data_IF_707494375310
#
_entry.id   IF_707494375310
#
_cell.length_a   1.000
_cell.length_b   1.000
_cell.length_c   1.000
_cell.angle_alpha   90.00
_cell.angle_beta   90.00
_cell.angle_gamma   90.00
#
_symmetry.space_group_name_H-M   'P 1'
#
loop_
_entity.id
_entity.type
_entity.pdbx_description
1 polymer ?
#
# COMPACT_ATOMS: atom_id res chain seq x y z
N UNK A 1 -17.20 -25.15 31.73
CA UNK A 1 -15.71 -26.10 30.72
C UNK A 1 -16.03 -25.11 29.32
N UNK A 2 -15.81 -24.40 28.79
CA UNK A 2 -15.76 -24.56 27.51
C UNK A 2 -14.24 -23.74 27.14
N UNK A 3 -13.49 -24.02 27.03
CA UNK A 3 -11.81 -23.14 26.67
C UNK A 3 -12.47 -22.43 25.42
N UNK A 4 -12.46 -21.47 25.69
CA UNK A 4 -12.06 -20.72 24.63
C UNK A 4 -11.33 -20.48 23.73
N UNK A 5 -10.68 -21.34 22.55
CA UNK A 5 -9.57 -21.78 22.20
C UNK A 5 -9.16 -20.40 21.57
N UNK A 6 -7.82 -19.85 21.68
CA UNK A 6 -7.38 -18.83 21.33
C UNK A 6 -7.33 -18.51 19.40
N UNK A 7 -8.32 -18.14 18.75
CA UNK A 7 -8.07 -18.04 17.26
C UNK A 7 -6.66 -17.76 16.78
N UNK A 8 -6.76 -18.58 15.54
CA UNK A 8 -5.23 -18.16 14.88
C UNK A 8 -5.27 -17.01 14.85
N UNK A 9 -4.22 -15.79 15.15
CA UNK A 9 -4.08 -14.87 14.53
C UNK A 9 -2.62 -15.13 13.66
N UNK A 10 -2.62 -14.49 12.81
CA UNK A 10 -1.21 -14.76 11.55
C UNK A 10 -0.08 -13.89 12.13
N UNK A 11 -0.90 -12.69 13.31
CA UNK A 11 0.20 -11.87 13.51
C UNK A 11 0.93 -12.14 14.81
N UNK A 12 1.97 -12.27 15.38
CA UNK A 12 2.39 -12.12 17.07
C UNK A 12 2.28 -10.47 17.76
N UNK A 13 2.11 -10.98 18.51
CA UNK A 13 1.41 -10.24 19.73
C UNK A 13 3.07 -9.22 20.09
N UNK A 14 3.73 -8.80 19.29
CA UNK A 14 4.99 -8.41 19.19
C UNK A 14 5.44 -7.61 18.27
N UNK A 15 4.44 -7.35 17.02
CA UNK A 15 4.60 -6.72 15.92
C UNK A 15 4.86 -4.99 16.02
N UNK A 16 5.77 -4.63 15.92
CA UNK A 16 6.03 -3.26 15.77
C UNK A 16 4.94 -2.06 15.23
N UNK A 17 4.09 -1.88 16.01
CA UNK A 17 2.93 -0.58 15.63
C UNK A 17 3.19 0.62 15.21
N UNK A 18 2.71 1.52 14.13
CA UNK A 18 3.40 2.93 14.05
C UNK A 18 2.59 3.69 13.66
N UNK A 19 2.73 4.61 13.84
CA UNK A 19 1.82 5.97 13.34
C UNK A 19 1.72 5.92 11.49
N UNK A 20 0.99 6.89 10.91
CA UNK A 20 1.07 7.26 9.40
C UNK A 20 2.34 8.27 9.18
N UNK A 21 3.06 8.58 10.10
CA UNK A 21 3.99 9.17 9.96
C UNK A 21 5.33 8.48 9.76
N UNK A 22 5.88 7.75 10.32
CA UNK A 22 6.09 6.50 10.38
C UNK A 22 5.99 5.82 9.49
N UNK A 23 5.01 5.52 9.38
CA UNK A 23 4.42 4.21 7.85
C UNK A 23 4.64 5.42 6.36
N UNK A 24 4.65 6.60 6.41
CA UNK A 24 5.02 7.15 5.12
C UNK A 24 6.60 6.99 5.30
N UNK A 25 7.62 6.75 6.08
CA UNK A 25 9.03 6.57 6.31
C UNK A 25 9.27 5.48 5.56
N UNK A 26 8.55 4.70 6.30
CA UNK A 26 8.65 3.11 5.66
C UNK A 26 8.00 2.56 4.37
N UNK A 27 7.18 3.61 3.72
CA UNK A 27 6.90 3.57 2.11
C UNK A 27 7.89 3.80 1.24
N UNK A 28 8.10 5.03 1.94
CA UNK A 28 9.68 6.07 1.11
C UNK A 28 11.11 5.12 1.10
N UNK A 29 11.27 4.12 1.86
CA UNK A 29 12.21 3.04 1.93
C UNK A 29 11.76 1.95 1.18
N UNK A 30 10.87 1.76 0.42
CA UNK A 30 10.66 0.77 -0.38
C UNK A 30 9.78 -0.73 0.26
N UNK A 31 9.17 -0.46 1.58
CA UNK A 31 8.87 -1.44 2.13
C UNK A 31 7.21 -1.25 2.07
N UNK A 32 6.55 -2.15 2.33
CA UNK A 32 4.94 -2.95 2.05
C UNK A 32 4.71 -2.70 3.43
N UNK A 33 3.36 -2.09 3.44
CA UNK A 33 2.37 -2.08 4.67
C UNK A 33 0.81 -1.96 4.91
N UNK A 34 0.86 -2.62 6.25
CA UNK A 34 -0.83 -2.91 6.32
C UNK A 34 -1.35 -2.49 7.31
N UNK A 35 -2.38 -1.94 7.67
CA UNK A 35 -2.84 -1.99 9.21
C UNK A 35 -3.73 -3.11 9.70
N UNK A 36 -3.35 -3.17 10.97
CA UNK A 36 -4.41 -4.59 11.90
C UNK A 36 -5.46 -4.21 11.56
N UNK A 37 -6.33 -3.24 11.26
CA UNK A 37 -7.50 -3.02 11.27
C UNK A 37 -8.38 -3.28 10.02
N UNK A 38 -7.61 -3.70 9.07
CA UNK A 38 -8.41 -3.39 7.89
C UNK A 38 -8.86 -4.61 7.31
N UNK A 39 -10.23 -4.76 6.96
CA UNK A 39 -11.01 -5.87 6.67
C UNK A 39 -10.80 -7.04 5.92
N UNK A 40 -9.75 -6.96 5.45
CA UNK A 40 -9.10 -8.22 4.13
C UNK A 40 -8.14 -8.21 4.55
N UNK A 41 -7.60 -9.92 4.55
CA UNK A 41 -5.97 -10.51 4.43
C UNK A 41 -5.84 -9.77 3.22
N UNK A 42 -4.20 -9.95 3.39
CA UNK A 42 -3.37 -9.33 2.78
C UNK A 42 -3.24 -8.40 1.27
N UNK A 43 -3.53 -7.16 2.19
CA UNK A 43 -3.55 -5.80 1.79
C UNK A 43 -2.58 -5.49 2.30
N UNK A 44 -2.08 -4.50 1.46
CA UNK A 44 -0.91 -4.00 1.87
C UNK A 44 -0.88 -2.57 0.47
N UNK A 45 -0.06 -1.02 1.40
CA UNK A 45 -0.11 -0.34 0.48
C UNK A 45 1.76 -0.26 0.25
N UNK A 46 1.82 0.28 -1.02
CA UNK A 46 3.59 0.56 -1.52
C UNK A 46 4.00 1.54 -2.13
N UNK A 47 5.13 2.14 -2.51
CA UNK A 47 5.25 3.39 -3.22
C UNK A 47 5.78 2.38 -4.24
N UNK A 48 5.15 3.09 -5.59
CA UNK A 48 5.04 3.15 -7.54
C UNK A 48 6.37 4.25 -7.05
N UNK A 49 7.35 3.89 -7.37
CA UNK A 49 8.27 4.76 -7.97
C UNK A 49 8.06 5.83 -8.72
N UNK A 50 8.56 7.28 -8.71
CA UNK A 50 8.13 7.98 -10.04
C UNK A 50 9.05 6.93 -11.42
N UNK A 51 8.54 7.61 -12.63
CA UNK A 51 9.89 6.79 -13.67
C UNK A 51 9.55 8.09 -14.88
N UNK A 52 10.58 7.78 -15.82
CA UNK A 52 10.83 8.38 -17.29
C UNK A 52 10.59 7.32 -18.26
N UNK A 53 10.05 7.76 -19.29
CA UNK A 53 9.70 6.80 -20.49
C UNK A 53 9.22 7.69 -21.59
N UNK A 54 9.29 6.92 -22.51
CA UNK A 54 8.70 6.61 -24.20
C UNK A 54 7.11 6.96 -24.04
N UNK A 55 6.34 7.35 -24.74
CA UNK A 55 4.91 6.48 -24.77
C UNK A 55 4.66 6.05 -26.04
N UNK A 56 4.51 4.68 -24.99
CA UNK A 56 4.71 3.80 -26.43
C UNK A 56 2.98 2.84 -26.64
N UNK A 57 2.23 3.03 -25.17
CA UNK A 57 0.71 2.01 -24.88
C UNK A 57 0.17 2.89 -24.42
N UNK A 58 -1.45 2.24 -24.62
CA UNK A 58 -2.77 3.08 -24.28
C UNK A 58 -2.74 3.21 -22.62
N UNK A 59 -3.18 4.20 -22.18
CA UNK A 59 -4.00 5.18 -22.66
C UNK A 59 -3.30 6.46 -23.03
N UNK A 60 -1.76 6.16 -22.98
CA UNK A 60 -0.61 7.62 -23.73
C UNK A 60 -1.10 8.02 -24.74
N UNK A 61 -0.99 6.83 -25.60
CA UNK A 61 -1.08 7.11 -26.96
C UNK A 61 -1.74 8.04 -27.72
N UNK A 62 -3.33 8.26 -26.70
CA UNK A 62 -4.60 9.23 -27.13
C UNK A 62 -4.16 10.23 -26.26
N UNK A 63 -3.08 10.89 -25.69
CA UNK A 63 -2.97 11.93 -24.82
C UNK A 63 -1.68 12.99 -25.26
N UNK A 64 -0.76 11.67 -25.47
CA UNK A 64 0.64 12.43 -26.24
C UNK A 64 0.91 11.64 -27.91
N UNK A 65 1.59 12.19 -28.50
CA UNK A 65 2.27 11.59 -29.50
C UNK A 65 3.16 10.27 -28.84
N UNK A 66 3.15 9.36 -29.82
CA UNK A 66 4.17 8.19 -29.57
C UNK A 66 5.68 8.57 -29.41
N UNK A 67 6.41 7.96 -28.80
CA UNK A 67 7.91 8.19 -28.52
C UNK A 67 7.70 9.49 -27.48
N UNK A 68 6.72 10.57 -27.08
CA UNK A 68 6.89 11.80 -26.47
C UNK A 68 7.65 11.29 -25.07
N UNK A 69 8.24 11.76 -24.52
CA UNK A 69 9.26 11.58 -23.19
C UNK A 69 8.47 11.84 -21.99
N UNK A 70 7.64 11.86 -20.99
CA UNK A 70 7.15 11.92 -19.92
C UNK A 70 7.52 11.63 -18.58
N UNK A 71 7.13 11.99 -17.15
CA UNK A 71 7.88 12.01 -16.09
C UNK A 71 6.57 11.65 -15.51
N UNK A 72 6.44 10.16 -14.95
CA UNK A 72 5.52 9.84 -14.47
C UNK A 72 5.86 10.13 -12.41
N UNK A 73 4.88 10.80 -11.96
CA UNK A 73 4.95 10.86 -10.36
C UNK A 73 4.71 9.96 -9.66
N UNK A 74 5.71 9.86 -8.70
CA UNK A 74 5.66 8.50 -7.76
C UNK A 74 4.24 8.69 -6.68
N UNK A 75 3.68 7.75 -6.22
CA UNK A 75 2.49 7.83 -5.95
C UNK A 75 2.51 6.25 -5.12
N UNK A 76 1.66 6.52 -4.02
CA UNK A 76 1.25 4.69 -3.26
C UNK A 76 -0.23 4.19 -4.02
N UNK A 77 0.70 3.11 -4.40
CA UNK A 77 -0.92 1.66 -4.63
C UNK A 77 -1.08 0.86 -3.44
N UNK A 78 -2.32 0.62 -3.82
CA UNK A 78 -2.19 -0.76 -2.39
C UNK A 78 -2.85 -1.90 -3.31
N UNK A 79 -2.95 -2.76 -2.92
CA UNK A 79 -3.44 -4.05 -3.42
C UNK A 79 -4.52 -4.70 -2.18
N UNK A 80 -5.28 -4.89 -3.11
CA UNK A 80 -6.87 -4.82 -2.20
C UNK A 80 -7.06 -6.63 -2.02
N UNK A 81 -8.13 -6.70 -1.16
CA UNK A 81 -8.74 -8.58 -0.87
C UNK A 81 -8.51 -9.49 -1.48
N UNK A 82 -9.09 -8.56 -2.96
CA UNK A 82 -9.87 -9.46 -4.31
C UNK A 82 -8.36 -9.74 -5.48
N UNK A 83 -7.29 -9.42 -4.77
CA UNK A 83 -6.32 -9.01 -5.56
C UNK A 83 -5.83 -8.29 -6.63
N UNK A 84 -6.78 -7.24 -6.53
CA UNK A 84 -6.52 -5.91 -7.42
C UNK A 84 -5.93 -4.96 -7.17
N UNK A 85 -5.15 -4.26 -7.79
CA UNK A 85 -4.38 -3.01 -7.15
C UNK A 85 -4.52 -1.79 -7.98
N UNK A 86 -4.66 -0.35 -7.64
CA UNK A 86 -5.30 0.21 -7.54
C UNK A 86 -4.53 1.68 -6.43
N UNK A 87 -4.59 2.81 -6.92
CA UNK A 87 -3.88 4.53 -6.44
C UNK A 87 -4.64 4.25 -4.78
N UNK A 88 -3.69 4.11 -3.98
CA UNK A 88 -4.35 4.23 -2.77
C UNK A 88 -4.52 5.42 -2.05
N UNK A 89 -6.01 6.36 -1.66
CA UNK A 89 -5.95 7.20 -0.94
C UNK A 89 -6.52 7.29 0.42
N UNK A 90 -5.11 7.55 0.96
CA UNK A 90 -4.92 7.97 2.35
C UNK A 90 -6.69 8.38 3.12
N UNK A 91 -7.06 7.82 3.76
CA UNK A 91 -8.40 8.10 4.38
C UNK A 91 -7.91 9.16 5.55
N UNK A 92 -8.54 10.16 6.07
CA UNK A 92 -8.01 10.55 7.69
C UNK A 92 -7.95 9.95 8.54
N UNK A 93 -9.22 8.54 8.27
CA UNK A 93 -9.13 7.78 9.34
C UNK A 93 -8.38 7.03 8.93
N UNK A 94 -7.42 6.46 7.89
CA UNK A 94 -5.58 6.04 7.60
C UNK A 94 -5.06 7.09 8.42
N UNK A 95 -4.83 8.00 8.31
CA UNK A 95 -3.61 8.79 8.93
C UNK A 95 -3.80 9.29 10.28
N UNK A 96 -4.91 8.90 10.96
CA UNK A 96 -5.34 8.69 12.43
C UNK A 96 -4.69 7.83 13.21
N UNK A 97 -4.50 7.06 12.18
CA UNK A 97 -4.48 5.42 12.96
C UNK A 97 -2.99 5.25 13.60
N UNK A 98 -2.53 4.48 14.18
CA UNK A 98 -1.50 3.84 14.88
C UNK A 98 -1.18 2.62 14.93
N UNK A 99 -2.11 1.87 14.15
CA UNK A 99 -1.65 0.09 13.66
C UNK A 99 -1.27 -0.48 12.71
N UNK A 100 -0.02 0.67 11.98
CA UNK A 100 0.65 0.28 11.05
C UNK A 100 1.69 -0.86 11.06
N UNK A 101 1.73 -1.83 10.14
CA UNK A 101 2.60 -2.86 10.05
C UNK A 101 3.21 -3.17 8.81
N UNK A 102 4.36 -3.53 9.04
CA UNK A 102 5.33 -4.05 8.00
C UNK A 102 4.84 -5.14 7.10
N UNK A 103 4.50 -5.45 5.73
CA UNK A 103 4.43 -7.01 4.75
C UNK A 103 5.92 -6.92 5.13
N UNK A 104 5.89 -8.91 4.87
CA UNK A 104 7.10 -8.96 4.23
C UNK A 104 7.18 -9.65 2.65
#
# INVERSE_FOLDING_TARGET
MTEDSPGYSPYSDTEVQFDFGMALNWLRLGRKLTRKGWNGKGMFVYLVAGSQFEVNRPPLLGIYPEGTSISYRPHLDMKYADGTCGVWLASQSDMLEEDWMLVE
#
